data_IF_936144862278
#
_entry.id   IF_936144862278
#
_cell.length_a   1.000
_cell.length_b   1.000
_cell.length_c   1.000
_cell.angle_alpha   90.00
_cell.angle_beta   90.00
_cell.angle_gamma   90.00
#
_symmetry.space_group_name_H-M   'P 1'
#
loop_
_entity.id
_entity.type
_entity.pdbx_description
1 polymer ?
#
# COMPACT_ATOMS: atom_id res chain seq x y z
N UNK A 1 -3.53 6.88 -65.19
CA UNK A 1 -4.08 7.60 -64.34
C UNK A 1 -4.80 6.72 -63.64
N UNK A 2 -4.61 5.59 -62.90
CA UNK A 2 -4.69 6.28 -60.99
C UNK A 2 -3.77 5.43 -60.04
N UNK A 3 -2.96 5.94 -59.20
CA UNK A 3 -2.10 5.06 -58.57
C UNK A 3 -2.35 4.32 -57.47
N UNK A 4 -1.94 3.34 -56.86
CA UNK A 4 -2.71 2.52 -55.94
C UNK A 4 -1.88 3.00 -54.97
N UNK A 5 -2.05 4.70 -54.33
CA UNK A 5 -1.47 5.40 -52.98
C UNK A 5 -2.55 5.23 -52.09
N UNK A 6 -3.84 4.53 -52.04
CA UNK A 6 -4.69 4.78 -51.22
C UNK A 6 -4.89 3.36 -50.10
N UNK A 7 -3.69 2.41 -50.06
CA UNK A 7 -3.52 1.24 -48.91
C UNK A 7 -3.03 1.42 -47.37
N UNK A 8 -2.25 2.42 -47.40
CA UNK A 8 -1.05 2.21 -45.99
C UNK A 8 -0.96 3.16 -45.36
N UNK A 9 -2.09 3.87 -44.47
CA UNK A 9 -1.75 4.17 -43.63
C UNK A 9 -2.76 4.70 -42.51
N UNK A 10 -3.39 3.39 -42.15
CA UNK A 10 -4.31 2.93 -40.79
C UNK A 10 -3.10 2.46 -39.90
N UNK A 11 -1.99 3.50 -39.17
CA UNK A 11 -1.36 2.42 -38.05
C UNK A 11 -0.67 4.13 -37.77
N UNK A 12 -1.84 4.38 -36.55
CA UNK A 12 -0.86 5.70 -35.75
C UNK A 12 -1.83 5.99 -34.27
N UNK A 13 -2.70 5.51 -33.93
CA UNK A 13 -3.64 5.25 -33.16
C UNK A 13 -3.28 4.02 -32.02
N UNK A 14 -2.14 4.58 -31.34
CA UNK A 14 -1.02 3.90 -29.99
C UNK A 14 -2.07 3.71 -29.14
N UNK A 15 -2.81 2.89 -29.04
CA UNK A 15 -4.07 3.02 -27.58
C UNK A 15 -3.20 3.81 -26.68
N UNK A 16 -3.55 5.29 -26.27
CA UNK A 16 -3.37 5.20 -24.70
C UNK A 16 -3.65 4.14 -23.54
N UNK A 17 -3.11 3.10 -23.59
CA UNK A 17 -3.41 2.57 -22.69
C UNK A 17 -3.23 3.11 -21.15
N UNK A 18 -3.87 3.44 -20.42
CA UNK A 18 -4.21 3.40 -19.22
C UNK A 18 -2.67 2.78 -18.45
N UNK A 19 -1.98 4.36 -17.88
CA UNK A 19 -0.75 3.18 -17.46
C UNK A 19 -0.63 2.64 -16.21
N UNK A 20 -2.37 2.93 -15.01
CA UNK A 20 -2.37 1.94 -14.17
C UNK A 20 -2.88 0.81 -14.51
N UNK A 21 -3.37 0.17 -15.62
CA UNK A 21 -3.71 -0.74 -16.24
C UNK A 21 -2.35 -1.74 -16.47
N UNK A 22 -1.06 -0.87 -16.65
CA UNK A 22 -0.34 -1.77 -17.19
C UNK A 22 0.58 -1.94 -16.43
N UNK A 23 0.70 -0.72 -14.85
CA UNK A 23 1.79 -1.31 -13.57
C UNK A 23 0.75 -2.86 -13.13
N UNK A 24 -0.42 -2.71 -13.12
CA UNK A 24 -1.21 -3.22 -12.13
C UNK A 24 -1.17 -4.66 -12.59
N UNK A 25 -0.44 -5.16 -14.22
CA UNK A 25 -0.46 -6.37 -15.15
C UNK A 25 0.60 -6.62 -14.59
N UNK A 26 1.85 -5.88 -14.32
CA UNK A 26 3.49 -6.17 -14.05
C UNK A 26 3.42 -6.81 -13.13
N UNK A 27 2.56 -6.09 -11.68
CA UNK A 27 2.44 -6.73 -10.54
C UNK A 27 1.93 -7.43 -10.23
N UNK A 28 0.72 -8.18 -10.69
CA UNK A 28 -0.56 -9.09 -10.67
C UNK A 28 0.19 -10.08 -10.00
N UNK A 29 1.56 -10.80 -11.17
CA UNK A 29 2.14 -11.91 -9.98
C UNK A 29 3.05 -11.97 -8.85
N UNK A 30 3.08 -10.69 -8.45
CA UNK A 30 3.43 -10.74 -7.20
C UNK A 30 2.41 -10.66 -5.93
N UNK A 31 1.26 -10.49 -6.64
CA UNK A 31 -0.09 -9.69 -5.81
C UNK A 31 -0.69 -10.80 -5.47
N UNK A 32 -0.48 -12.41 -6.52
CA UNK A 32 -1.85 -13.44 -6.33
C UNK A 32 -1.30 -14.34 -4.88
N UNK A 33 0.16 -14.01 -4.06
CA UNK A 33 -0.23 -14.92 -3.29
C UNK A 33 -0.39 -14.36 -1.94
N UNK A 34 -0.84 -12.80 -2.15
CA UNK A 34 -1.54 -12.30 -1.12
C UNK A 34 -3.41 -12.86 -1.01
N UNK A 35 -3.53 -13.25 -2.00
CA UNK A 35 -5.23 -13.86 -1.62
C UNK A 35 -5.38 -14.82 -1.28
N UNK A 36 -3.93 -15.53 -1.13
CA UNK A 36 -3.68 -16.59 -0.13
C UNK A 36 -4.12 -16.35 1.28
N UNK A 37 -3.93 -15.17 1.83
CA UNK A 37 -4.40 -14.77 3.11
C UNK A 37 -5.88 -14.71 3.81
N UNK A 38 -5.74 -14.78 5.11
CA UNK A 38 -7.38 -15.55 6.06
C UNK A 38 -7.61 -13.65 5.75
N UNK A 39 -9.26 -13.49 5.79
CA UNK A 39 -9.79 -12.55 5.99
C UNK A 39 -9.12 -10.89 6.69
N UNK A 40 -8.91 -11.90 8.06
CA UNK A 40 -8.56 -10.61 8.37
C UNK A 40 -6.88 -10.44 8.40
N UNK A 41 -6.01 -10.68 7.45
CA UNK A 41 -5.14 -10.43 7.58
C UNK A 41 -4.96 -9.54 5.97
N UNK A 42 -5.66 -9.86 4.85
CA UNK A 42 -6.37 -9.04 4.14
C UNK A 42 -7.27 -7.69 4.72
N UNK A 43 -7.95 -7.70 5.18
CA UNK A 43 -9.04 -6.95 6.05
C UNK A 43 -8.19 -5.65 6.43
N UNK A 44 -6.56 -6.11 7.43
CA UNK A 44 -5.68 -4.87 7.81
C UNK A 44 -4.46 -4.41 6.85
N UNK A 45 -4.20 -5.79 6.04
CA UNK A 45 -3.60 -4.88 4.47
C UNK A 45 -4.31 -3.86 3.70
N UNK A 46 -5.54 -4.34 3.07
CA UNK A 46 -6.00 -3.37 2.28
C UNK A 46 -6.58 -2.08 2.82
N UNK A 47 -6.91 -1.93 4.25
CA UNK A 47 -7.03 -0.95 4.91
C UNK A 47 -6.28 0.11 4.99
N UNK A 48 -4.79 -0.13 3.60
CA UNK A 48 -3.52 1.01 4.12
C UNK A 48 -3.52 2.43 5.14
N UNK A 49 -4.02 1.85 6.28
CA UNK A 49 -4.28 2.44 7.17
C UNK A 49 -2.94 3.04 8.32
N UNK A 50 -2.66 1.38 8.41
CA UNK A 50 -1.17 1.71 9.12
C UNK A 50 -0.31 2.70 8.31
N UNK A 51 0.37 2.35 6.76
CA UNK A 51 0.66 3.02 6.08
C UNK A 51 0.80 4.57 5.83
N UNK A 52 -0.60 4.79 5.87
CA UNK A 52 -1.41 5.84 5.60
C UNK A 52 -1.02 7.62 6.82
N UNK A 53 -1.00 6.73 7.81
CA UNK A 53 -0.70 7.30 9.26
C UNK A 53 0.47 7.50 9.65
N UNK A 54 1.92 6.33 8.92
CA UNK A 54 3.26 6.25 8.81
C UNK A 54 3.65 7.79 8.20
N UNK A 55 2.44 7.60 6.82
CA UNK A 55 3.35 8.70 6.07
C UNK A 55 2.97 10.05 6.06
N UNK A 56 1.44 10.11 6.83
CA UNK A 56 1.20 11.69 7.01
C UNK A 56 2.23 12.57 8.70
N UNK A 57 2.50 11.23 9.53
CA UNK A 57 3.49 11.72 10.52
C UNK A 57 5.20 12.16 9.75
N UNK A 58 5.48 11.37 8.82
CA UNK A 58 6.67 11.76 8.27
C UNK A 58 6.12 13.08 7.61
N UNK A 59 5.21 13.43 6.89
CA UNK A 59 4.91 14.58 6.00
C UNK A 59 5.09 15.79 6.88
N UNK A 60 4.25 15.31 8.03
CA UNK A 60 4.34 16.49 9.11
C UNK A 60 5.48 16.89 9.87
N UNK A 61 6.14 15.87 9.88
CA UNK A 61 7.91 16.47 10.70
C UNK A 61 8.84 16.59 9.11
N UNK A 62 8.62 16.33 8.06
CA UNK A 62 9.25 17.07 6.78
C UNK A 62 8.72 18.64 6.65
N UNK A 63 7.65 18.58 6.74
CA UNK A 63 7.15 20.11 6.78
C UNK A 63 7.42 21.27 8.06
N UNK A 64 7.40 20.46 8.48
CA UNK A 64 8.13 21.51 9.99
C UNK A 64 9.84 21.69 9.63
N UNK A 65 10.34 21.13 9.12
CA UNK A 65 11.92 21.09 8.81
C UNK A 65 12.12 21.95 7.00
N UNK A 66 11.78 22.45 6.71
CA UNK A 66 12.07 23.39 5.32
C UNK A 66 13.11 22.77 4.54
N UNK A 67 14.51 22.86 5.41
CA UNK A 67 15.32 22.76 4.51
C UNK A 67 16.21 21.97 5.72
N UNK A 68 16.98 20.03 4.90
CA UNK A 68 17.86 19.44 5.34
C UNK A 68 18.85 19.33 4.93
N UNK A 69 20.43 20.08 6.14
CA UNK A 69 21.62 20.59 5.64
C UNK A 69 22.34 19.38 5.13
N UNK A 70 22.15 17.94 5.62
CA UNK A 70 22.60 16.66 4.97
C UNK A 70 21.72 15.25 5.30
N UNK A 71 21.80 14.12 4.51
CA UNK A 71 21.19 13.29 4.61
C UNK A 71 20.82 12.54 5.76
N UNK A 72 21.61 12.35 6.41
CA UNK A 72 21.88 12.08 7.57
C UNK A 72 21.04 12.57 9.13
N UNK A 73 20.60 14.11 8.44
CA UNK A 73 19.90 14.94 9.29
C UNK A 73 18.67 14.56 9.01
N UNK A 74 17.96 14.19 7.88
CA UNK A 74 16.60 14.10 7.48
C UNK A 74 16.62 12.57 7.92
N UNK A 75 17.32 11.63 8.03
CA UNK A 75 17.36 10.20 8.37
C UNK A 75 17.35 10.10 9.63
N UNK A 76 18.34 11.29 10.33
CA UNK A 76 17.95 11.40 11.95
C UNK A 76 16.38 11.83 12.30
N UNK A 77 15.93 12.93 11.26
CA UNK A 77 14.17 12.78 11.67
C UNK A 77 13.29 11.80 11.31
N UNK A 78 13.27 10.99 10.55
CA UNK A 78 12.70 10.16 10.29
C UNK A 78 12.60 9.13 11.24
N UNK A 79 13.78 8.61 11.85
CA UNK A 79 14.28 7.99 12.89
C UNK A 79 13.32 8.49 14.52
N UNK A 80 13.48 9.72 14.93
CA UNK A 80 12.68 10.01 15.84
C UNK A 80 11.32 10.09 15.90
N UNK A 81 11.13 10.40 14.69
CA UNK A 81 9.32 10.22 14.48
C UNK A 81 9.02 8.89 14.98
N UNK A 82 9.29 7.74 14.32
CA UNK A 82 9.33 6.61 14.33
C UNK A 82 9.30 5.83 16.05
N UNK A 83 10.21 6.34 16.39
CA UNK A 83 10.33 6.10 18.26
C UNK A 83 9.73 6.85 18.59
N UNK A 84 8.97 8.18 18.61
CA UNK A 84 8.38 8.54 19.61
C UNK A 84 7.03 7.98 19.61
N UNK A 85 6.32 7.43 20.91
CA UNK A 85 5.30 6.85 21.19
C UNK A 85 3.83 7.55 21.15
N UNK A 86 3.00 6.79 20.56
CA UNK A 86 1.76 7.93 20.15
C UNK A 86 0.91 8.84 21.24
N UNK A 87 0.96 8.05 22.61
CA UNK A 87 0.26 7.66 23.51
C UNK A 87 -0.03 9.91 23.60
N UNK A 88 0.00 10.51 23.54
CA UNK A 88 -0.28 11.88 23.84
C UNK A 88 -1.09 13.05 22.97
N UNK A 89 -1.75 12.04 21.30
CA UNK A 89 -2.14 12.93 20.88
C UNK A 89 -3.76 12.40 20.34
N UNK A 90 -4.96 13.03 21.16
CA UNK A 90 -5.80 11.97 20.14
C UNK A 90 -6.05 12.48 18.46
N UNK A 91 -5.42 11.84 17.75
CA UNK A 91 -5.87 12.12 16.03
C UNK A 91 -7.03 11.03 16.81
N UNK A 92 -8.34 11.42 16.06
CA UNK A 92 -9.65 10.89 16.16
C UNK A 92 -9.21 9.55 15.39
N UNK A 93 -8.46 9.77 14.02
CA UNK A 93 -8.32 7.97 13.34
C UNK A 93 -7.79 7.32 14.26
N UNK A 94 -6.94 7.28 15.38
CA UNK A 94 -6.06 6.67 16.29
C UNK A 94 -6.69 5.35 17.18
N UNK A 95 -8.11 5.96 17.43
CA UNK A 95 -8.94 4.71 17.87
C UNK A 95 -9.72 3.98 16.82
N UNK A 96 -9.79 4.11 15.91
CA UNK A 96 -10.17 3.47 15.10
C UNK A 96 -9.36 2.57 14.47
N UNK A 97 -8.16 2.61 14.29
CA UNK A 97 -6.98 1.76 13.80
C UNK A 97 -6.33 0.82 15.09
N UNK A 98 -7.07 0.86 16.45
CA UNK A 98 -6.68 -0.19 17.28
C UNK A 98 -7.61 -1.03 17.82
N UNK A 99 -8.95 -0.54 17.33
CA UNK A 99 -9.61 -1.43 17.67
C UNK A 99 -9.79 -3.06 16.25
N UNK A 100 -9.42 -2.40 15.04
CA UNK A 100 -8.68 -3.32 14.45
C UNK A 100 -7.92 -4.83 14.55
N UNK A 101 -6.84 -4.20 14.97
CA UNK A 101 -5.78 -5.58 15.07
C UNK A 101 -5.99 -6.29 16.40
N UNK A 102 -7.07 -6.25 17.33
CA UNK A 102 -7.39 -7.12 18.13
C UNK A 102 -7.92 -8.66 17.75
N UNK A 103 -8.92 -8.24 16.37
CA UNK A 103 -9.40 -9.44 15.48
C UNK A 103 -8.39 -10.56 14.77
N UNK A 104 -7.16 -9.47 14.80
CA UNK A 104 -5.78 -9.54 13.53
C UNK A 104 -5.07 -10.78 15.60
N UNK A 105 -4.76 -9.78 16.79
CA UNK A 105 -4.30 -10.81 17.97
C UNK A 105 -4.85 -11.73 18.00
N UNK A 106 -6.63 -11.91 18.07
CA UNK A 106 -7.28 -13.27 18.31
C UNK A 106 -6.99 -14.06 17.14
N UNK A 107 -6.54 -13.25 16.45
CA UNK A 107 -6.55 -14.80 14.86
C UNK A 107 -5.03 -15.57 14.63
N UNK A 108 -3.78 -14.52 15.03
CA UNK A 108 -2.55 -14.70 15.75
C UNK A 108 -2.25 -16.20 17.10
N UNK A 109 -3.40 -15.49 17.73
CA UNK A 109 -2.94 -16.67 19.16
C UNK A 109 -4.02 -17.87 18.95
N UNK A 110 -4.56 -18.06 17.78
CA UNK A 110 -5.12 -19.48 17.64
C UNK A 110 -3.90 -20.54 17.36
N UNK A 111 -3.99 -21.92 17.92
CA UNK A 111 -3.22 -22.35 17.76
C UNK A 111 -3.45 -23.43 16.53
N UNK A 112 -2.26 -23.74 15.78
CA UNK A 112 -1.57 -23.90 14.25
C UNK A 112 -3.02 -25.09 14.17
N UNK A 113 -3.71 -25.71 14.70
CA UNK A 113 -4.39 -26.67 13.66
C UNK A 113 -5.74 -26.06 12.84
N UNK A 114 -6.15 -24.79 13.14
CA UNK A 114 -7.31 -24.60 12.50
C UNK A 114 -6.82 -23.62 11.13
N UNK A 115 -5.44 -23.36 11.22
CA UNK A 115 -4.34 -22.77 10.28
C UNK A 115 -4.77 -23.64 8.57
N UNK A 116 -5.18 -25.10 8.56
CA UNK A 116 -5.45 -25.46 7.37
C UNK A 116 -6.69 -26.29 7.16
N UNK A 117 -7.64 -25.39 6.99
CA UNK A 117 -8.71 -25.53 6.13
C UNK A 117 -8.45 -25.73 4.96
N UNK A 118 -8.24 -26.67 4.21
CA UNK A 118 -8.39 -26.57 2.55
C UNK A 118 -9.73 -26.52 2.02
N UNK A 119 -9.76 -24.95 1.28
CA UNK A 119 -10.71 -24.79 0.72
C UNK A 119 -11.63 -25.96 -0.28
N UNK A 120 -12.17 -26.98 0.16
CA UNK A 120 -12.98 -27.88 -0.46
C UNK A 120 -14.31 -27.85 -0.32
N UNK A 121 -15.21 -26.42 -1.21
CA UNK A 121 -16.49 -27.08 -1.32
C UNK A 121 -16.64 -26.21 -2.76
#
# INVERSE_FOLDING_TARGET
MVTPAAAMRARGKVRARCTAILLWRNAWPEFIPFLDYGLEIRRVVCSNNAIECLNARYGRAVKARVHFPTEQAAMKCLYLVTGRPQWHRQDTMGSAVEARPECLRRYLRRPDASRREPLTR
#
